data_IF_881444477838
#
_entry.id   IF_881444477838
#
_cell.length_a   1.000
_cell.length_b   1.000
_cell.length_c   1.000
_cell.angle_alpha   90.00
_cell.angle_beta   90.00
_cell.angle_gamma   90.00
#
_symmetry.space_group_name_H-M   'P 1'
#
loop_
_entity.id
_entity.type
_entity.pdbx_description
1 polymer ?
#
# COMPACT_ATOMS: atom_id res chain seq x y z
N UNK A 1 -22.07 -6.06 -0.02
CA UNK A 1 -21.33 -5.55 0.62
C UNK A 1 -21.87 -5.02 2.20
N UNK A 2 -21.22 -5.33 3.03
CA UNK A 2 -21.67 -4.45 4.58
C UNK A 2 -20.84 -4.66 4.91
N UNK A 3 -21.05 -3.43 6.16
CA UNK A 3 -19.83 -2.85 6.52
C UNK A 3 -19.06 -4.04 7.64
N UNK A 4 -17.76 -4.19 7.78
CA UNK A 4 -17.09 -5.75 8.62
C UNK A 4 -16.85 -6.37 8.22
N UNK A 5 -17.71 -6.93 7.33
CA UNK A 5 -18.37 -8.09 6.61
C UNK A 5 -17.12 -9.46 6.72
N UNK A 6 -16.23 -8.52 6.49
CA UNK A 6 -14.88 -9.31 5.86
C UNK A 6 -14.79 -9.01 4.65
N UNK A 7 -13.80 -8.88 3.78
CA UNK A 7 -13.34 -8.82 2.46
C UNK A 7 -12.18 -9.09 1.87
N UNK A 8 -11.39 -9.32 2.85
CA UNK A 8 -9.97 -9.74 1.71
C UNK A 8 -8.98 -10.47 3.43
N UNK A 9 -8.24 -11.33 2.66
CA UNK A 9 -7.03 -11.55 3.39
C UNK A 9 -5.68 -10.71 3.08
N UNK A 10 -4.93 -10.56 3.85
CA UNK A 10 -3.03 -10.17 3.37
C UNK A 10 -2.34 -11.10 3.90
N UNK A 11 -1.66 -11.33 2.83
CA UNK A 11 -0.41 -12.68 3.20
C UNK A 11 0.87 -11.74 3.25
N UNK A 12 1.40 -12.14 4.15
CA UNK A 12 2.91 -11.39 3.87
C UNK A 12 3.97 -12.62 3.42
N UNK A 13 4.99 -12.31 2.65
CA UNK A 13 6.17 -13.01 2.31
C UNK A 13 7.62 -12.12 2.75
N UNK A 14 7.98 -13.04 3.13
CA UNK A 14 9.36 -12.48 3.43
C UNK A 14 10.53 -12.23 1.81
N UNK A 15 11.71 -11.73 2.15
CA UNK A 15 12.57 -11.24 0.85
C UNK A 15 13.50 -11.95 1.57
N UNK A 16 14.80 -12.51 0.67
CA UNK A 16 16.14 -12.87 1.58
C UNK A 16 17.06 -11.98 1.97
N UNK A 17 16.22 -10.94 0.97
CA UNK A 17 17.42 -9.54 1.20
C UNK A 17 16.43 -8.19 1.51
N UNK A 18 17.63 -7.35 1.89
CA UNK A 18 16.85 -5.80 2.61
C UNK A 18 16.30 -5.16 1.17
N UNK A 19 15.27 -4.81 1.15
CA UNK A 19 14.74 -4.09 -0.16
C UNK A 19 15.72 -2.81 -0.44
N UNK A 20 16.33 -2.53 -1.16
CA UNK A 20 17.42 -1.42 -1.44
C UNK A 20 16.49 -0.32 -1.61
N UNK A 21 15.38 -0.08 -1.96
CA UNK A 21 14.50 1.31 -2.36
C UNK A 21 13.13 0.77 -1.11
N UNK A 22 12.78 1.42 -0.38
CA UNK A 22 11.99 1.37 0.33
C UNK A 22 10.96 2.21 -0.21
N UNK A 23 9.50 1.87 -0.22
CA UNK A 23 8.33 2.57 -0.64
C UNK A 23 8.04 4.00 0.01
N UNK A 24 8.76 4.19 1.70
CA UNK A 24 8.79 5.08 2.06
C UNK A 24 9.95 6.10 1.31
N UNK A 25 11.34 5.63 0.98
CA UNK A 25 12.35 6.21 0.28
C UNK A 25 12.30 6.60 -0.78
N UNK A 26 11.20 6.09 -1.88
CA UNK A 26 10.48 6.38 -3.14
C UNK A 26 9.73 7.74 -3.09
N UNK A 27 8.85 7.87 -1.77
CA UNK A 27 8.54 9.30 -1.63
C UNK A 27 7.18 8.59 -2.16
N UNK A 28 6.77 7.40 -2.44
CA UNK A 28 5.64 6.96 -2.47
C UNK A 28 4.44 7.41 -2.77
N UNK A 29 3.63 7.66 -3.42
CA UNK A 29 2.55 7.87 -4.03
C UNK A 29 1.31 8.52 -3.21
N UNK A 30 1.60 7.25 -2.58
CA UNK A 30 0.09 6.74 -1.93
C UNK A 30 0.60 6.63 -0.16
N UNK A 31 2.17 6.85 0.05
CA UNK A 31 2.98 6.93 1.55
C UNK A 31 1.68 7.68 2.43
N UNK A 32 1.29 7.40 3.34
CA UNK A 32 0.58 7.86 4.72
C UNK A 32 -1.20 7.99 3.95
N UNK A 33 -1.74 6.98 3.26
CA UNK A 33 -3.11 7.14 2.74
C UNK A 33 -3.96 6.88 3.94
N UNK A 34 -4.96 7.86 4.28
CA UNK A 34 -5.65 7.19 5.72
C UNK A 34 -6.88 6.28 5.00
N UNK A 35 -7.49 6.70 3.93
CA UNK A 35 -9.15 6.65 3.64
C UNK A 35 -8.89 6.37 1.71
N UNK A 36 -10.29 6.41 1.11
CA UNK A 36 -9.94 5.92 0.10
C UNK A 36 -9.68 7.09 -0.88
N UNK A 37 -8.80 7.08 -1.90
CA UNK A 37 -8.44 8.52 -2.36
C UNK A 37 -8.36 8.31 -4.01
N UNK A 38 -8.69 8.91 -4.78
CA UNK A 38 -8.77 8.99 -6.38
C UNK A 38 -7.29 8.67 -7.07
N UNK A 39 -7.11 8.11 -8.08
CA UNK A 39 -5.76 7.96 -8.55
C UNK A 39 -5.00 9.57 -9.06
N UNK A 40 -4.01 9.61 -8.10
CA UNK A 40 -3.13 10.81 -8.60
C UNK A 40 -2.51 11.01 -10.09
N UNK A 41 -2.82 11.49 -11.21
CA UNK A 41 -2.31 11.10 -12.31
C UNK A 41 -0.77 11.94 -12.34
N UNK A 42 0.10 11.69 -13.55
CA UNK A 42 0.82 11.97 -13.55
C UNK A 42 0.70 13.31 -14.61
N UNK A 43 1.24 14.33 -15.10
CA UNK A 43 1.30 15.36 -16.15
C UNK A 43 2.51 14.70 -17.00
#
# INVERSE_FOLDING_TARGET
IYANEGIAQVLFFESDEICEISYADKKGKYQNQIGITLPKMKD
#
